data_IF_183119743677
#
_entry.id   IF_183119743677
#
_cell.length_a   1.000
_cell.length_b   1.000
_cell.length_c   1.000
_cell.angle_alpha   90.00
_cell.angle_beta   90.00
_cell.angle_gamma   90.00
#
_symmetry.space_group_name_H-M   'P 1'
#
loop_
_entity.id
_entity.type
_entity.pdbx_description
1 polymer ?
#
# COMPACT_ATOMS: atom_id res chain seq x y z
N UNK A 1 5.63 20.15 -9.82
CA UNK A 1 6.44 19.81 -8.73
C UNK A 1 5.68 19.62 -7.53
N UNK A 2 5.18 18.78 -7.01
CA UNK A 2 4.63 18.69 -5.76
C UNK A 2 5.63 19.37 -4.40
N UNK A 3 5.81 20.55 -4.02
CA UNK A 3 6.67 20.88 -2.93
C UNK A 3 6.47 19.90 -1.37
N UNK A 4 7.45 19.22 -1.42
CA UNK A 4 7.27 18.08 -0.18
C UNK A 4 8.22 16.56 -0.78
N UNK A 5 8.29 16.31 -1.62
CA UNK A 5 8.99 14.71 -2.34
C UNK A 5 10.61 14.91 -1.53
N UNK A 6 10.68 15.97 -1.33
CA UNK A 6 12.31 16.00 -0.94
C UNK A 6 12.40 15.37 0.74
N UNK A 7 11.48 15.77 1.44
CA UNK A 7 10.91 15.54 3.04
C UNK A 7 10.52 14.04 2.66
N UNK A 8 9.95 13.23 1.27
CA UNK A 8 9.28 12.19 1.76
C UNK A 8 11.04 10.84 1.63
N UNK A 9 11.62 11.78 0.72
CA UNK A 9 12.47 10.49 0.53
C UNK A 9 13.27 10.35 1.57
N UNK A 10 13.35 11.21 2.62
CA UNK A 10 14.23 11.71 3.75
C UNK A 10 13.32 10.54 5.06
N UNK A 11 12.20 10.77 4.95
CA UNK A 11 10.94 9.98 5.71
C UNK A 11 11.01 8.18 5.95
N UNK A 12 11.39 8.13 4.19
CA UNK A 12 11.64 6.40 3.53
C UNK A 12 12.60 5.98 4.16
N UNK A 13 13.99 6.81 3.53
CA UNK A 13 14.80 5.95 3.92
C UNK A 13 15.81 6.06 5.34
N UNK A 14 15.44 6.68 6.38
CA UNK A 14 15.73 6.25 7.75
C UNK A 14 14.68 5.52 8.99
N UNK A 15 13.56 5.72 8.29
CA UNK A 15 12.52 4.42 9.24
C UNK A 15 12.51 2.98 8.93
N UNK A 16 13.47 2.66 9.78
CA UNK A 16 13.32 0.68 9.66
C UNK A 16 12.30 0.76 10.43
N UNK A 17 11.60 1.31 11.24
CA UNK A 17 10.63 1.07 12.18
C UNK A 17 9.11 0.83 11.15
N UNK A 18 8.85 1.32 10.14
CA UNK A 18 8.15 1.44 9.38
C UNK A 18 7.56 -0.23 8.56
N UNK A 19 8.87 -0.50 7.98
CA UNK A 19 8.86 -1.99 7.73
C UNK A 19 8.91 -2.95 8.59
N UNK A 20 9.07 -2.93 9.91
CA UNK A 20 8.72 -3.47 11.47
C UNK A 20 7.09 -3.91 11.40
N UNK A 21 6.71 -2.36 11.15
CA UNK A 21 5.34 -2.81 11.86
C UNK A 21 4.67 -2.90 10.54
N UNK A 22 5.22 -2.79 9.29
CA UNK A 22 4.36 -3.93 8.13
C UNK A 22 4.45 -5.07 8.02
N UNK A 23 5.73 -5.34 8.59
CA UNK A 23 5.85 -6.87 8.58
C UNK A 23 4.99 -7.61 9.74
N UNK A 24 4.78 -7.26 10.86
CA UNK A 24 3.80 -7.75 11.83
C UNK A 24 2.55 -7.47 11.73
N UNK A 25 1.68 -6.80 10.33
CA UNK A 25 0.60 -6.62 10.22
C UNK A 25 -0.08 -7.16 9.11
N UNK A 26 1.49 -8.00 7.73
CA UNK A 26 0.67 -8.50 6.56
C UNK A 26 0.11 -9.16 7.22
N UNK A 27 -0.86 -9.80 5.84
CA UNK A 27 -1.71 -11.05 5.93
C UNK A 27 -2.46 -10.98 4.71
N UNK A 28 -2.74 -12.21 4.17
CA UNK A 28 -2.90 -12.70 3.18
C UNK A 28 -2.56 -13.53 2.23
N UNK A 29 -3.11 -14.19 1.44
CA UNK A 29 -2.17 -15.45 0.44
C UNK A 29 -0.89 -14.90 -0.15
N UNK A 30 -0.27 -15.96 -0.90
CA UNK A 30 1.04 -15.66 -1.29
C UNK A 30 0.75 -15.50 -3.40
N UNK A 31 1.17 -14.56 -3.57
CA UNK A 31 1.07 -14.34 -5.36
C UNK A 31 1.66 -15.52 -6.47
N UNK A 32 2.02 -15.01 -7.75
CA UNK A 32 2.65 -15.63 -8.71
C UNK A 32 3.87 -16.87 -7.74
N UNK A 33 4.65 -16.58 -7.22
CA UNK A 33 5.57 -16.73 -6.84
C UNK A 33 4.99 -17.60 -5.17
N UNK A 34 4.10 -18.19 -4.59
CA UNK A 34 2.97 -18.62 -3.67
C UNK A 34 3.92 -18.24 -2.22
N UNK A 35 4.80 -17.07 -2.11
CA UNK A 35 5.45 -16.60 -0.84
C UNK A 35 4.32 -15.57 -0.10
N UNK A 36 3.54 -16.32 1.36
CA UNK A 36 2.38 -15.49 1.62
C UNK A 36 2.84 -15.15 2.76
N UNK A 37 2.04 -14.14 3.40
CA UNK A 37 2.15 -13.81 4.78
C UNK A 37 2.76 -13.89 5.85
N UNK A 38 2.85 -15.56 6.25
CA UNK A 38 3.18 -16.12 7.07
C UNK A 38 5.22 -16.16 6.90
N UNK A 39 4.91 -16.90 5.39
CA UNK A 39 6.25 -16.83 5.59
C UNK A 39 7.26 -15.43 5.29
N UNK A 40 6.87 -14.58 4.92
CA UNK A 40 7.45 -13.18 5.02
C UNK A 40 7.19 -12.63 6.36
N UNK A 41 6.68 -12.55 7.33
CA UNK A 41 6.87 -12.42 8.12
C UNK A 41 7.67 -13.36 8.78
N UNK A 42 8.34 -14.30 9.19
CA UNK A 42 9.47 -15.06 9.33
C UNK A 42 10.51 -14.24 8.52
N UNK A 43 10.59 -14.39 7.50
CA UNK A 43 12.11 -13.95 7.03
C UNK A 43 11.94 -12.39 7.41
N UNK A 44 10.81 -11.70 7.74
CA UNK A 44 10.94 -9.85 7.76
C UNK A 44 11.38 -10.32 9.49
N UNK A 45 11.07 -11.11 10.57
CA UNK A 45 10.71 -10.76 11.55
C UNK A 45 11.70 -11.95 12.67
N UNK A 46 12.26 -13.55 12.26
CA UNK A 46 12.48 -14.25 13.04
C UNK A 46 14.22 -14.51 12.80
N UNK A 47 14.74 -14.49 12.27
CA UNK A 47 16.45 -13.87 11.56
C UNK A 47 17.25 -13.08 12.36
N UNK A 48 17.17 -12.52 13.49
CA UNK A 48 17.84 -11.33 14.32
C UNK A 48 18.41 -10.92 13.08
N UNK A 49 19.95 -10.40 12.93
CA UNK A 49 20.59 -9.27 12.13
C UNK A 49 20.51 -9.61 10.34
N UNK A 50 19.35 -10.66 10.52
CA UNK A 50 19.50 -11.43 8.84
C UNK A 50 18.24 -10.84 8.40
N UNK A 51 17.02 -10.68 9.27
CA UNK A 51 15.78 -10.44 8.84
C UNK A 51 15.96 -8.61 9.42
N UNK A 52 17.19 -8.21 9.84
CA UNK A 52 16.60 -6.87 10.09
C UNK A 52 17.71 -6.16 8.50
N UNK A 53 19.17 -6.82 8.07
CA UNK A 53 19.06 -6.84 6.82
C UNK A 53 18.04 -6.72 5.42
N UNK A 54 17.48 -7.98 5.69
CA UNK A 54 16.10 -7.71 4.70
C UNK A 54 15.42 -6.38 4.57
N UNK A 55 15.12 -6.48 6.22
CA UNK A 55 14.00 -4.99 6.41
C UNK A 55 14.63 -3.77 5.69
N UNK A 56 16.02 -3.51 5.59
CA UNK A 56 16.83 -2.17 5.20
C UNK A 56 16.97 -2.74 3.70
N UNK A 57 17.16 -3.84 2.75
CA UNK A 57 17.19 -3.98 1.41
C UNK A 57 15.54 -3.47 1.04
N UNK A 58 14.94 -4.38 1.67
CA UNK A 58 13.32 -3.87 1.18
C UNK A 58 12.84 -2.23 1.46
N UNK A 59 13.42 -1.41 2.46
CA UNK A 59 13.13 -0.27 2.48
C UNK A 59 13.82 0.74 1.53
N UNK A 60 15.11 -0.08 0.92
CA UNK A 60 15.93 0.50 -0.18
C UNK A 60 14.57 0.35 -1.07
N UNK A 61 14.77 -1.35 -1.77
CA UNK A 61 14.07 -1.28 -2.98
C UNK A 61 12.50 -0.46 -3.28
N UNK A 62 12.01 -0.39 -1.80
CA UNK A 62 11.06 0.53 -1.74
C UNK A 62 10.67 2.21 -2.11
N UNK A 63 12.24 2.47 -1.67
CA UNK A 63 12.48 3.41 -1.89
C UNK A 63 12.88 3.71 -3.41
N UNK A 64 13.72 3.11 -3.66
CA UNK A 64 14.28 2.92 -5.31
C UNK A 64 13.20 3.17 -6.20
N UNK A 65 12.07 2.39 -6.18
CA UNK A 65 10.90 1.75 -7.47
C UNK A 65 9.88 2.93 -7.10
N UNK A 66 9.97 3.92 -5.96
CA UNK A 66 9.03 5.20 -5.93
C UNK A 66 9.71 6.10 -6.64
N UNK A 67 10.89 6.27 -6.48
CA UNK A 67 11.72 7.42 -6.90
C UNK A 67 12.32 7.46 -8.36
N UNK A 68 12.17 5.97 -9.00
CA UNK A 68 13.00 5.91 -10.37
C UNK A 68 12.36 5.14 -11.04
N UNK A 69 12.18 5.68 -12.22
CA UNK A 69 11.32 5.19 -13.12
C UNK A 69 12.23 3.75 -13.55
N UNK A 70 12.13 2.52 -13.21
CA UNK A 70 12.56 1.39 -14.05
C UNK A 70 12.02 1.21 -15.15
N UNK A 71 12.86 -0.04 -15.54
CA UNK A 71 12.39 -0.81 -17.02
C UNK A 71 11.28 -1.77 -16.54
N UNK A 72 10.61 -2.10 -17.70
CA UNK A 72 9.51 -3.35 -17.23
C UNK A 72 10.31 -4.23 -16.96
N UNK A 73 11.50 -4.69 -17.83
CA UNK A 73 12.17 -6.07 -17.85
C UNK A 73 12.91 -5.88 -16.37
N UNK A 74 12.87 -5.51 -15.48
CA UNK A 74 13.38 -5.76 -14.63
C UNK A 74 12.23 -5.85 -13.15
N UNK A 75 10.88 -4.96 -13.57
CA UNK A 75 10.14 -5.37 -12.44
C UNK A 75 9.02 -5.98 -12.92
N UNK A 76 8.74 -6.78 -14.24
CA UNK A 76 7.51 -7.08 -14.51
C UNK A 76 7.13 -8.58 -13.44
N UNK A 77 8.24 -9.85 -13.28
CA UNK A 77 7.68 -10.21 -12.24
C UNK A 77 7.34 -10.29 -10.99
N UNK A 78 7.85 -8.88 -10.25
CA UNK A 78 7.04 -8.39 -9.35
C UNK A 78 5.68 -7.71 -9.07
N UNK A 79 5.67 -7.38 -10.68
CA UNK A 79 3.82 -6.76 -10.78
C UNK A 79 3.30 -7.90 -11.57
N UNK A 80 3.71 -8.84 -11.49
CA UNK A 80 2.57 -10.15 -12.19
C UNK A 80 1.85 -10.19 -10.90
N UNK A 81 0.26 -11.03 -11.46
CA UNK A 81 -0.55 -11.07 -9.94
C UNK A 81 -1.14 -12.75 -10.69
N UNK A 82 -1.28 -13.38 -9.13
CA UNK A 82 -2.02 -14.64 -9.59
C UNK A 82 -3.82 -14.44 -9.74
N UNK A 83 -4.29 -14.70 -10.60
CA UNK A 83 -5.36 -14.51 -10.96
C UNK A 83 -6.53 -15.64 -9.85
N UNK A 84 -7.67 -14.66 -9.34
CA UNK A 84 -9.06 -15.82 -8.45
C UNK A 84 -10.14 -15.44 -8.92
N UNK A 85 -11.22 -15.51 -9.15
CA UNK A 85 -12.81 -15.44 -9.06
C UNK A 85 -13.35 -15.74 -7.95
N UNK A 86 -13.72 -14.32 -7.73
CA UNK A 86 -14.94 -14.87 -5.90
C UNK A 86 -16.06 -14.39 -6.83
N UNK A 87 -16.77 -14.74 -6.24
CA UNK A 87 -18.37 -15.23 -6.50
C UNK A 87 -18.54 -13.85 -5.81
N UNK A 88 -19.62 -13.01 -6.34
CA UNK A 88 -20.25 -11.52 -6.21
C UNK A 88 -21.92 -12.07 -5.64
N UNK A 89 -22.39 -12.88 -6.29
CA UNK A 89 -23.94 -13.58 -6.31
C UNK A 89 -24.93 -11.98 -6.04
N UNK A 90 -25.52 -12.31 -7.59
CA UNK A 90 -24.78 -12.30 -8.62
C UNK A 90 -23.77 -12.26 -9.71
N UNK A 91 -22.71 -12.86 -9.98
CA UNK A 91 -21.91 -12.64 -11.22
C UNK A 91 -20.28 -13.16 -10.39
N UNK A 92 -18.74 -12.44 -10.94
CA UNK A 92 -17.71 -12.69 -10.58
C UNK A 92 -17.39 -11.62 -10.32
N UNK A 93 -16.32 -11.55 -9.69
CA UNK A 93 -15.21 -10.71 -9.55
C UNK A 93 -13.87 -11.32 -9.55
N UNK A 94 -13.32 -11.06 -10.91
CA UNK A 94 -11.95 -10.66 -10.75
C UNK A 94 -10.70 -10.08 -10.30
N UNK A 95 -10.21 -11.52 -9.39
CA UNK A 95 -9.15 -10.92 -8.59
C UNK A 95 -7.64 -10.95 -8.94
N UNK A 96 -6.99 -9.97 -8.99
CA UNK A 96 -5.08 -9.93 -9.42
C UNK A 96 -4.68 -10.23 -7.57
N UNK A 97 -4.15 -11.09 -7.23
CA UNK A 97 -3.53 -11.29 -6.28
C UNK A 97 -2.01 -11.13 -6.38
N UNK A 98 -1.40 -9.89 -6.41
CA UNK A 98 0.12 -9.79 -6.39
C UNK A 98 0.98 -9.96 -5.26
N UNK A 99 2.29 -10.08 -5.84
CA UNK A 99 3.45 -10.65 -5.01
C UNK A 99 3.17 -10.11 -3.18
N UNK A 100 3.47 -11.07 -2.49
CA UNK A 100 3.35 -10.28 -0.93
C UNK A 100 4.09 -9.41 -0.71
N UNK A 101 5.70 -9.42 -1.66
CA UNK A 101 6.56 -8.38 -1.52
C UNK A 101 6.21 -7.03 -1.90
N UNK A 102 5.55 -7.05 -2.84
CA UNK A 102 5.26 -5.85 -3.80
C UNK A 102 3.90 -5.38 -3.11
N UNK A 103 3.01 -5.95 -2.22
CA UNK A 103 1.97 -5.53 -0.93
C UNK A 103 2.56 -5.02 0.12
N UNK A 104 3.90 -5.64 0.84
CA UNK A 104 4.54 -5.05 1.41
C UNK A 104 5.22 -3.72 1.67
N UNK A 105 5.47 -3.93 0.79
CA UNK A 105 6.55 -2.23 -0.70
C UNK A 105 5.03 -1.39 -0.37
N UNK A 106 3.87 -1.07 -1.24
CA UNK A 106 2.80 -1.08 -1.48
C UNK A 106 2.13 -0.13 0.26
N UNK A 107 2.00 -0.53 1.25
CA UNK A 107 1.44 -0.64 1.96
C UNK A 107 2.34 -0.34 3.53
N UNK A 108 4.11 -0.17 2.67
CA UNK A 108 5.44 0.70 3.78
C UNK A 108 4.38 2.47 2.75
N UNK A 109 4.25 2.41 1.66
CA UNK A 109 4.23 3.69 0.63
C UNK A 109 3.20 4.38 1.38
N UNK A 110 1.94 3.67 1.45
CA UNK A 110 0.29 3.95 1.59
C UNK A 110 1.05 4.67 3.24
N UNK A 111 1.01 4.28 3.92
CA UNK A 111 1.50 4.21 5.73
C UNK A 111 2.04 5.62 5.94
N UNK A 112 3.25 5.64 5.05
CA UNK A 112 4.41 6.94 4.73
C UNK A 112 3.31 7.85 4.24
N UNK A 113 2.77 7.90 3.28
CA UNK A 113 1.84 8.99 2.59
C UNK A 113 0.70 9.41 2.82
N UNK A 114 0.35 8.90 3.71
CA UNK A 114 -1.72 8.83 4.45
C UNK A 114 -1.84 9.94 4.59
N UNK A 115 -1.19 11.02 5.79
CA UNK A 115 -1.41 11.73 6.32
C UNK A 115 -1.47 13.48 4.79
N UNK A 116 -0.53 13.18 3.74
CA UNK A 116 0.14 14.10 2.92
C UNK A 116 -1.11 13.86 1.66
N UNK A 117 -1.72 12.81 1.68
CA UNK A 117 -2.59 12.15 0.42
C UNK A 117 -4.17 12.82 1.08
N UNK A 118 -4.47 12.28 2.61
CA UNK A 118 -5.16 12.83 3.29
C UNK A 118 -5.51 14.44 3.03
N UNK A 119 -4.44 15.05 3.40
CA UNK A 119 -4.72 16.54 3.22
C UNK A 119 -4.88 17.27 2.31
N UNK A 120 -3.90 16.80 0.64
CA UNK A 120 -4.20 17.62 -0.23
C UNK A 120 -5.03 16.93 -0.45
N UNK A 121 -6.20 15.24 -0.40
CA UNK A 121 -7.34 15.60 -1.13
C UNK A 121 -8.87 15.96 -0.54
N UNK A 122 -8.62 16.39 0.54
CA UNK A 122 -9.15 16.82 1.67
C UNK A 122 -10.83 16.18 1.22
N UNK A 123 -11.90 17.51 1.66
CA UNK A 123 -13.16 16.70 1.12
C UNK A 123 -13.47 16.45 -0.58
N UNK A 124 -12.29 16.87 -1.45
CA UNK A 124 -12.82 16.59 -2.67
C UNK A 124 -12.53 14.74 -3.00
N UNK A 125 -12.10 14.54 -2.53
CA UNK A 125 -11.80 12.65 -2.80
C UNK A 125 -11.87 11.95 -1.66
N UNK A 126 -13.15 11.16 -1.12
CA UNK A 126 -13.48 10.56 -0.19
C UNK A 126 -12.56 9.16 0.27
N UNK A 127 -12.16 8.77 -0.95
CA UNK A 127 -11.89 7.71 -1.45
C UNK A 127 -10.06 7.71 -0.22
N UNK A 128 -9.22 9.10 -0.24
CA UNK A 128 -8.07 9.31 0.52
C UNK A 128 -8.14 8.78 2.08
N UNK A 129 -8.52 8.46 2.58
CA UNK A 129 -8.59 7.77 3.76
C UNK A 129 -9.55 8.92 4.99
N UNK A 130 -9.89 9.60 4.33
CA UNK A 130 -10.70 10.59 5.50
C UNK A 130 -11.68 9.80 6.60
N UNK A 131 -11.69 10.21 6.91
CA UNK A 131 -12.63 9.53 8.57
C UNK A 131 -14.04 9.76 8.13
N UNK A 132 -15.27 8.98 8.18
CA UNK A 132 -16.33 9.07 8.12
C UNK A 132 -16.51 9.63 6.61
N UNK A 133 -15.87 9.26 5.82
CA UNK A 133 -16.22 9.70 4.45
C UNK A 133 -17.76 9.46 3.97
N UNK A 134 -17.63 8.64 3.83
CA UNK A 134 -19.27 7.63 2.93
C UNK A 134 -20.43 8.79 4.15
N UNK A 135 -20.33 8.32 5.67
CA UNK A 135 -21.09 9.07 5.90
C UNK A 135 -21.66 10.70 5.52
N UNK A 136 -20.39 11.44 5.94
CA UNK A 136 -20.01 12.54 5.42
C UNK A 136 -20.94 13.05 4.04
N UNK A 137 -20.17 12.13 3.04
CA UNK A 137 -21.00 12.43 1.92
C UNK A 137 -22.56 12.11 1.58
N UNK A 138 -23.25 11.22 2.24
CA UNK A 138 -24.54 10.78 2.13
C UNK A 138 -24.97 12.21 3.07
N UNK A 139 -24.85 12.74 4.29
CA UNK A 139 -25.50 13.99 4.60
C UNK A 139 -25.07 15.50 4.12
N UNK A 140 -24.06 15.37 3.54
CA UNK A 140 -24.01 16.50 2.30
C UNK A 140 -24.61 16.84 1.09
N UNK A 141 -24.85 15.40 0.42
CA UNK A 141 -25.75 15.53 -0.49
C UNK A 141 -27.11 15.68 0.17
N UNK A 142 -27.65 15.45 1.05
CA UNK A 142 -29.34 15.40 1.63
C UNK A 142 -29.08 17.00 1.77
N UNK A 143 -28.16 17.40 2.43
CA UNK A 143 -28.47 18.95 2.78
C UNK A 143 -28.43 19.59 1.68
N UNK A 144 -27.85 19.65 0.53
CA UNK A 144 -27.31 19.74 -0.73
C UNK A 144 -29.12 19.70 -1.41
N UNK A 145 -29.93 18.53 -1.41
CA UNK A 145 -30.80 18.05 -1.62
C UNK A 145 -31.97 19.13 -1.12
N UNK A 146 -32.02 19.58 0.14
CA UNK A 146 -33.19 19.55 1.22
C UNK A 146 -32.59 21.80 0.97
N UNK A 147 -31.59 22.10 0.40
CA UNK A 147 -31.33 23.71 -0.10
C UNK A 147 -31.74 23.74 -1.23
N UNK A 148 -32.25 23.26 -1.99
CA UNK A 148 -32.49 23.17 -3.51
C UNK A 148 -34.02 22.73 -3.42
N UNK A 149 -34.53 22.92 -2.62
CA UNK A 149 -36.49 22.62 -2.57
C UNK A 149 -36.97 24.02 -2.44
#
# INVERSE_FOLDING_TARGET
MIRGLDNFVKRLGSDVRVQDFIAHRIQGSGGPGGSDSSHWKDSLLHFGPHSARCRDALAYLTSLLSNTLTDWNLIYALLTNRLIALDKNPGICPIGIGETLRRIMCKTICLVTRDNVEEVCGSDQLCAGTQCAIEGAVHAMNDLFDENE
#
